data_IF_251315557635
#
_entry.id   IF_251315557635
#
_cell.length_a   1.000
_cell.length_b   1.000
_cell.length_c   1.000
_cell.angle_alpha   90.00
_cell.angle_beta   90.00
_cell.angle_gamma   90.00
#
_symmetry.space_group_name_H-M   'P 1'
#
loop_
_entity.id
_entity.type
_entity.pdbx_description
1 polymer ?
#
# COMPACT_ATOMS: atom_id res chain seq x y z
N UNK A 1 7.42 -79.39 -7.20
CA UNK A 1 8.89 -78.51 -6.38
C UNK A 1 8.56 -77.36 -6.43
N UNK A 2 8.21 -76.87 -5.74
CA UNK A 2 9.09 -76.20 -4.75
C UNK A 2 8.82 -74.33 -5.54
N UNK A 3 7.89 -73.33 -5.30
CA UNK A 3 8.48 -72.75 -3.87
C UNK A 3 9.32 -71.19 -3.83
N UNK A 4 8.97 -70.45 -4.03
CA UNK A 4 9.81 -69.09 -3.79
C UNK A 4 11.36 -69.10 -2.81
N UNK A 5 11.97 -67.80 -3.27
CA UNK A 5 11.79 -66.57 -2.38
C UNK A 5 11.48 -65.69 -3.09
N UNK A 6 10.26 -64.82 -2.27
CA UNK A 6 9.80 -63.14 -2.54
C UNK A 6 11.48 -62.26 -2.17
N UNK A 7 12.08 -61.63 -2.38
CA UNK A 7 13.42 -60.72 -1.83
C UNK A 7 12.27 -59.75 -1.77
N UNK A 8 12.16 -59.43 0.01
CA UNK A 8 11.77 -58.81 0.71
C UNK A 8 12.83 -57.34 1.04
N UNK A 9 12.82 -56.07 1.35
CA UNK A 9 12.82 -54.80 1.80
C UNK A 9 14.07 -54.46 1.09
N UNK A 10 14.18 -53.70 -0.12
CA UNK A 10 15.20 -52.21 -0.18
C UNK A 10 14.80 -50.86 -0.19
N UNK A 11 13.89 -50.04 1.11
CA UNK A 11 13.70 -49.45 1.31
C UNK A 11 13.15 -49.02 2.60
N UNK A 12 14.46 -49.12 3.74
CA UNK A 12 14.30 -48.78 4.61
C UNK A 12 15.55 -47.83 5.15
N UNK A 13 15.97 -47.12 4.45
CA UNK A 13 16.04 -45.68 4.94
C UNK A 13 14.98 -44.22 4.90
N UNK A 14 14.41 -44.81 4.11
CA UNK A 14 13.18 -43.75 4.39
C UNK A 14 11.72 -43.72 5.02
N UNK A 15 11.75 -44.36 5.69
CA UNK A 15 10.72 -44.70 6.95
C UNK A 15 11.00 -43.72 8.08
N UNK A 16 12.12 -43.91 8.10
CA UNK A 16 12.53 -43.06 9.88
C UNK A 16 12.28 -41.47 9.68
N UNK A 17 12.24 -40.88 8.80
CA UNK A 17 12.04 -39.43 8.63
C UNK A 17 10.42 -39.04 8.63
N UNK A 18 9.87 -39.75 8.43
CA UNK A 18 8.01 -39.75 8.46
C UNK A 18 8.00 -39.78 9.62
N UNK A 19 8.40 -40.64 11.29
CA UNK A 19 8.31 -40.55 12.22
C UNK A 19 8.69 -39.61 13.39
N UNK A 20 9.55 -38.08 12.36
CA UNK A 20 9.89 -37.02 13.16
C UNK A 20 8.83 -35.68 13.35
N UNK A 21 7.72 -36.04 12.45
CA UNK A 21 6.74 -35.16 12.01
C UNK A 21 5.56 -35.46 12.60
N UNK A 22 5.61 -36.92 13.62
CA UNK A 22 4.47 -36.92 13.99
C UNK A 22 4.17 -36.60 15.33
N UNK A 23 5.29 -36.39 16.24
CA UNK A 23 5.43 -35.62 17.74
C UNK A 23 6.05 -33.91 18.42
N UNK A 24 5.42 -33.33 17.37
CA UNK A 24 5.61 -31.92 18.29
C UNK A 24 4.34 -31.29 18.32
N UNK A 25 4.27 -31.11 19.65
CA UNK A 25 3.57 -30.06 20.11
C UNK A 25 1.99 -29.36 19.25
N UNK A 26 1.02 -29.29 19.89
CA UNK A 26 0.15 -28.62 19.70
C UNK A 26 0.61 -27.21 20.50
N UNK A 27 0.04 -25.65 20.14
CA UNK A 27 -0.29 -25.13 20.98
C UNK A 27 -1.76 -24.10 20.40
N UNK A 28 -2.60 -24.16 21.55
CA UNK A 28 -3.55 -23.33 21.57
C UNK A 28 -4.23 -22.37 19.84
N UNK A 29 -5.62 -22.49 19.24
CA UNK A 29 -5.95 -21.51 19.04
C UNK A 29 -6.10 -20.71 20.02
N UNK A 30 -5.24 -19.15 19.60
CA UNK A 30 -5.48 -17.89 19.92
C UNK A 30 -6.60 -17.20 19.16
N UNK A 31 -7.75 -17.13 18.94
CA UNK A 31 -8.58 -16.22 18.63
C UNK A 31 -8.12 -15.21 18.78
N UNK A 32 -7.34 -14.39 18.04
CA UNK A 32 -6.91 -12.76 17.82
C UNK A 32 -8.16 -12.17 16.98
N UNK A 33 -9.29 -11.70 17.52
CA UNK A 33 -10.62 -11.14 16.99
C UNK A 33 -9.41 -9.67 16.77
N UNK A 34 -10.23 -9.58 15.28
CA UNK A 34 -9.34 -7.90 14.97
C UNK A 34 -10.19 -7.11 16.22
N UNK A 35 -9.24 -6.62 16.71
CA UNK A 35 -8.94 -5.49 17.58
C UNK A 35 -8.83 -4.30 16.20
N UNK A 36 -9.21 -3.79 15.43
CA UNK A 36 -9.53 -2.17 14.97
C UNK A 36 -9.22 -1.42 16.40
N UNK A 37 -8.37 -1.22 17.18
CA UNK A 37 -7.81 -0.36 17.57
C UNK A 37 -8.22 1.11 16.94
N UNK A 38 -9.15 1.97 16.76
CA UNK A 38 -9.24 3.13 15.90
C UNK A 38 -8.20 4.17 17.10
N UNK A 39 -7.48 4.67 16.09
CA UNK A 39 -6.50 6.00 16.81
C UNK A 39 -8.06 6.80 17.01
N UNK A 40 -8.20 7.03 18.38
CA UNK A 40 -8.95 8.72 18.54
C UNK A 40 -8.82 9.61 18.03
N UNK A 41 -9.22 10.00 16.79
CA UNK A 41 -9.26 11.58 16.20
C UNK A 41 -9.11 12.04 15.29
N UNK A 42 -7.95 11.17 14.05
CA UNK A 42 -8.01 11.73 13.03
C UNK A 42 -8.61 11.61 12.21
N UNK A 43 -9.20 12.74 11.51
CA UNK A 43 -10.21 12.70 10.31
C UNK A 43 -9.71 12.47 9.09
N UNK A 44 -10.46 11.52 8.63
CA UNK A 44 -9.81 10.45 7.72
C UNK A 44 -10.40 10.96 5.74
N UNK A 45 -10.02 11.81 5.07
CA UNK A 45 -10.19 11.83 3.93
C UNK A 45 -10.52 10.86 3.07
N UNK A 46 -11.60 10.64 2.56
CA UNK A 46 -12.32 9.62 1.95
C UNK A 46 -12.20 10.05 0.31
N UNK A 47 -11.71 9.26 -0.82
CA UNK A 47 -12.17 9.73 -1.80
C UNK A 47 -12.87 8.80 -2.78
N UNK A 48 -13.62 8.61 -3.39
CA UNK A 48 -14.25 7.47 -4.29
C UNK A 48 -15.20 8.20 -5.63
N UNK A 49 -15.44 7.64 -6.78
CA UNK A 49 -15.80 7.83 -7.82
C UNK A 49 -17.43 7.69 -7.39
N UNK A 50 -18.17 8.83 -7.97
CA UNK A 50 -19.58 9.21 -7.69
C UNK A 50 -19.85 8.82 -8.75
N UNK A 51 -21.29 7.52 -8.65
CA UNK A 51 -21.73 6.63 -9.63
C UNK A 51 -22.47 7.01 -10.56
N UNK A 52 -22.93 8.29 -10.49
CA UNK A 52 -23.41 9.68 -11.69
C UNK A 52 -22.56 9.27 -13.00
N UNK A 53 -23.16 8.37 -13.42
CA UNK A 53 -22.61 7.90 -15.05
C UNK A 53 -22.00 8.66 -15.95
N UNK A 54 -22.90 10.17 -15.85
CA UNK A 54 -22.49 11.27 -16.69
C UNK A 54 -21.24 12.28 -16.61
N UNK A 55 -20.83 12.49 -15.24
CA UNK A 55 -20.16 13.06 -14.78
C UNK A 55 -18.76 12.26 -14.02
N UNK A 56 -17.66 11.96 -14.43
CA UNK A 56 -16.94 11.31 -13.86
C UNK A 56 -16.08 12.30 -13.14
N UNK A 57 -16.58 12.08 -11.76
CA UNK A 57 -16.41 12.64 -10.24
C UNK A 57 -16.15 11.98 -8.67
N UNK A 58 -15.42 13.28 -8.57
CA UNK A 58 -15.00 12.23 -7.24
C UNK A 58 -15.51 12.80 -6.14
N UNK A 59 -16.56 11.97 -4.94
CA UNK A 59 -16.75 12.47 -3.36
C UNK A 59 -15.36 12.54 -2.82
N UNK A 60 -15.26 13.97 -2.16
CA UNK A 60 -14.44 13.82 -1.21
C UNK A 60 -15.12 14.00 0.41
N UNK A 61 -14.68 12.68 1.08
CA UNK A 61 -15.50 13.19 1.79
C UNK A 61 -14.10 13.46 3.23
N UNK A 62 -14.69 13.98 4.37
CA UNK A 62 -14.36 14.34 5.29
C UNK A 62 -15.07 13.29 6.60
N UNK A 63 -14.56 12.46 7.24
CA UNK A 63 -14.91 11.32 8.06
C UNK A 63 -14.27 11.49 9.47
N UNK A 64 -15.22 11.89 10.43
CA UNK A 64 -14.50 11.71 12.05
C UNK A 64 -14.18 10.23 12.60
N UNK A 65 -14.75 9.18 11.33
CA UNK A 65 -14.33 7.62 11.90
C UNK A 65 -14.42 7.11 10.59
N UNK A 66 -13.31 5.72 10.95
CA UNK A 66 -13.80 4.79 9.46
C UNK A 66 -14.72 4.66 8.88
N UNK A 67 -15.09 4.14 7.82
CA UNK A 67 -16.46 3.85 7.25
C UNK A 67 -15.84 2.29 6.82
N UNK A 68 -17.00 1.80 7.12
CA UNK A 68 -16.96 0.14 6.22
C UNK A 68 -16.25 0.16 4.49
N UNK A 69 -15.40 -0.27 4.31
CA UNK A 69 -15.19 -0.17 2.70
C UNK A 69 -15.99 -0.90 2.04
N UNK A 70 -16.23 0.49 0.46
CA UNK A 70 -17.18 0.60 -0.79
C UNK A 70 -19.00 0.37 -0.07
N UNK A 71 -19.08 0.71 1.13
CA UNK A 71 -20.34 1.06 0.86
C UNK A 71 -20.65 2.82 1.22
N UNK A 72 -20.74 3.41 -0.02
CA UNK A 72 -20.93 4.65 -0.86
C UNK A 72 -22.07 5.53 -0.14
N UNK A 73 -23.10 4.92 0.35
CA UNK A 73 -24.66 5.15 1.23
C UNK A 73 -24.03 5.79 2.81
N UNK A 74 -23.59 4.20 2.98
CA UNK A 74 -23.12 4.69 4.74
C UNK A 74 -21.85 6.28 4.59
N UNK A 75 -20.97 6.17 3.67
CA UNK A 75 -19.84 7.17 3.34
C UNK A 75 -20.88 8.68 3.36
N UNK A 76 -21.37 8.74 2.64
CA UNK A 76 -22.34 9.86 2.16
C UNK A 76 -23.42 10.42 3.57
N UNK A 77 -24.01 9.43 4.69
CA UNK A 77 -24.59 9.58 5.49
C UNK A 77 -23.38 9.80 6.66
N UNK A 78 -22.81 9.65 7.29
CA UNK A 78 -21.69 9.58 8.03
C UNK A 78 -21.07 10.93 8.07
N UNK A 79 -20.60 11.04 6.49
CA UNK A 79 -19.29 11.78 6.60
C UNK A 79 -19.75 12.98 5.77
N UNK A 80 -19.07 14.07 5.98
CA UNK A 80 -19.17 15.61 5.06
C UNK A 80 -18.72 15.34 3.66
N UNK A 81 -19.58 14.92 2.84
CA UNK A 81 -18.68 14.68 1.41
C UNK A 81 -19.30 16.36 0.59
N UNK A 82 -18.59 16.14 -0.67
CA UNK A 82 -18.27 17.18 -1.53
C UNK A 82 -18.41 16.54 -3.21
N UNK A 83 -18.75 17.08 -4.14
CA UNK A 83 -18.25 16.05 -5.36
C UNK A 83 -17.39 17.54 -5.97
N UNK A 84 -16.14 17.05 -6.58
CA UNK A 84 -15.61 17.24 -6.68
C UNK A 84 -15.14 16.93 -8.70
N UNK A 85 -15.29 17.92 -9.65
CA UNK A 85 -15.29 17.27 -11.34
C UNK A 85 -13.82 17.01 -11.34
N UNK A 86 -13.92 15.82 -12.26
CA UNK A 86 -12.60 15.16 -12.96
C UNK A 86 -11.39 16.36 -13.30
N UNK A 87 -12.11 17.14 -14.06
CA UNK A 87 -11.86 18.50 -14.94
C UNK A 87 -10.87 19.59 -13.70
N UNK A 88 -11.05 19.64 -12.22
CA UNK A 88 -10.57 20.24 -10.97
C UNK A 88 -10.02 19.31 -10.68
N UNK A 89 -9.42 18.21 -10.76
CA UNK A 89 -8.24 17.22 -9.85
C UNK A 89 -7.14 17.67 -10.31
N UNK A 90 -6.30 18.02 -9.84
CA UNK A 90 -4.40 18.34 -9.62
C UNK A 90 -4.42 16.70 -10.26
N UNK A 91 -3.61 17.02 -11.64
CA UNK A 91 -3.10 15.59 -11.88
C UNK A 91 -1.51 15.72 -11.14
N UNK A 92 -1.41 14.40 -10.58
CA UNK A 92 -0.45 14.02 -9.85
C UNK A 92 0.24 14.92 -9.12
N UNK A 93 -0.63 15.10 -8.02
CA UNK A 93 -0.35 16.25 -6.74
C UNK A 93 -1.78 16.17 -5.61
N UNK A 94 -2.10 15.01 -5.43
CA UNK A 94 -2.54 15.14 -4.15
C UNK A 94 -1.50 14.88 -2.61
N UNK A 95 -1.67 16.08 -1.88
CA UNK A 95 -0.76 16.50 -0.69
C UNK A 95 -2.15 15.94 0.49
N UNK A 96 -1.50 14.79 0.90
CA UNK A 96 -2.54 14.45 2.05
C UNK A 96 -1.53 14.44 3.07
N UNK A 97 -1.54 14.53 4.58
CA UNK A 97 -0.58 14.72 5.62
C UNK A 97 -1.08 13.44 6.94
N UNK A 98 -2.49 13.63 6.87
CA UNK A 98 -3.39 12.19 7.09
C UNK A 98 -3.34 10.86 6.42
N UNK A 99 -4.44 10.26 6.81
CA UNK A 99 -5.12 9.44 6.72
C UNK A 99 -6.21 9.57 5.57
N UNK A 100 -5.69 8.95 4.08
CA UNK A 100 -6.68 8.87 2.86
C UNK A 100 -7.25 7.60 2.55
N UNK A 101 -8.27 7.35 2.75
CA UNK A 101 -8.76 6.26 2.41
C UNK A 101 -8.90 6.37 0.69
N UNK A 102 -8.94 5.23 -0.26
CA UNK A 102 -9.00 5.74 -1.51
C UNK A 102 -9.85 4.55 -2.16
N UNK A 103 -11.44 4.50 -2.55
CA UNK A 103 -12.63 3.65 -2.45
C UNK A 103 -12.26 3.52 -4.56
N UNK A 104 -11.80 2.59 -5.24
CA UNK A 104 -11.43 2.38 -6.42
C UNK A 104 -12.03 1.12 -7.04
N UNK A 105 -13.29 1.74 -8.39
CA UNK A 105 -14.13 0.75 -9.20
C UNK A 105 -13.10 0.96 -10.60
N UNK A 106 -12.88 2.63 -11.03
CA UNK A 106 -11.96 2.17 -12.34
C UNK A 106 -10.44 2.39 -11.71
N UNK A 107 -9.80 1.65 -12.67
CA UNK A 107 -8.37 2.39 -12.15
C UNK A 107 -7.55 3.62 -12.62
N UNK A 108 -8.39 4.89 -13.15
CA UNK A 108 -8.44 6.28 -13.54
C UNK A 108 -7.92 6.96 -12.23
N UNK A 109 -8.52 6.59 -11.24
CA UNK A 109 -8.36 6.94 -9.90
C UNK A 109 -6.68 6.42 -9.86
N UNK A 110 -6.44 5.91 -10.05
CA UNK A 110 -5.23 5.04 -9.24
C UNK A 110 -4.30 6.03 -10.22
N UNK A 111 -4.01 5.80 -11.75
CA UNK A 111 -3.55 7.07 -12.93
C UNK A 111 -3.02 7.88 -12.67
N UNK A 112 -4.62 8.79 -12.62
CA UNK A 112 -4.70 10.41 -12.50
C UNK A 112 -4.57 11.17 -11.14
N UNK A 113 -5.35 10.30 -10.52
CA UNK A 113 -5.27 10.95 -8.48
C UNK A 113 -3.78 10.86 -7.68
N UNK A 114 -4.05 9.23 -7.81
CA UNK A 114 -2.78 9.03 -7.06
C UNK A 114 -1.59 8.41 -7.25
N UNK A 115 -1.08 8.49 -8.86
CA UNK A 115 0.11 8.40 -9.24
C UNK A 115 1.33 9.46 -9.14
N UNK A 116 1.67 9.88 -8.69
CA UNK A 116 3.18 11.00 -8.09
C UNK A 116 2.31 11.48 -7.22
N UNK A 117 1.61 10.75 -6.30
CA UNK A 117 0.49 11.96 -5.10
C UNK A 117 1.80 11.88 -3.89
N UNK A 118 1.79 12.33 -2.80
CA UNK A 118 2.51 12.71 -1.73
C UNK A 118 1.57 12.29 -0.48
N UNK A 119 1.53 11.03 0.14
CA UNK A 119 0.66 10.46 0.88
C UNK A 119 1.21 9.50 2.42
N UNK A 120 1.23 9.91 2.94
CA UNK A 120 1.61 9.09 4.57
C UNK A 120 1.40 8.04 4.62
N UNK A 121 -0.09 7.90 4.95
CA UNK A 121 -1.39 6.66 5.63
C UNK A 121 -2.01 6.42 4.04
N UNK A 122 -1.97 5.81 3.43
CA UNK A 122 -2.78 5.86 2.07
C UNK A 122 -3.59 4.56 2.59
N UNK A 123 -5.02 4.00 2.64
CA UNK A 123 -5.75 2.51 2.54
C UNK A 123 -6.58 2.90 1.14
N UNK A 124 -6.27 1.54 0.24
CA UNK A 124 -6.75 1.65 -1.02
C UNK A 124 -7.84 0.34 -0.72
N UNK A 125 -9.06 0.93 -1.19
CA UNK A 125 -9.72 -0.66 -1.24
C UNK A 125 -10.64 -0.56 -2.69
N UNK A 126 -10.21 -1.60 -2.90
CA UNK A 126 -10.89 -2.20 -4.31
C UNK A 126 -12.46 -2.62 -4.48
N UNK A 127 -13.49 -1.57 -5.00
CA UNK A 127 -14.47 -2.10 -5.38
C UNK A 127 -15.38 -2.32 -6.52
N UNK A 128 -14.39 -2.24 -7.42
CA UNK A 128 -14.82 -2.60 -8.60
C UNK A 128 -14.86 -4.52 -8.68
N UNK A 129 -15.13 -4.75 -10.20
CA UNK A 129 -15.61 -6.03 -10.54
C UNK A 129 -14.90 -6.59 -11.27
N UNK A 130 -13.96 -5.83 -11.89
CA UNK A 130 -12.88 -6.37 -12.88
C UNK A 130 -11.33 -6.60 -12.15
N UNK A 131 -10.95 -7.93 -12.74
CA UNK A 131 -9.66 -7.86 -11.89
C UNK A 131 -8.69 -6.69 -12.37
N UNK A 132 -7.46 -6.31 -11.49
CA UNK A 132 -6.86 -5.32 -12.09
C UNK A 132 -5.83 -5.69 -12.75
N UNK A 133 -4.83 -5.30 -13.46
CA UNK A 133 -4.05 -6.06 -14.37
C UNK A 133 -2.47 -5.22 -13.48
N UNK A 134 -1.12 -5.99 -13.86
CA UNK A 134 0.12 -5.90 -13.26
C UNK A 134 0.52 -3.85 -13.96
N UNK A 135 0.60 -3.34 -13.15
CA UNK A 135 1.01 -1.74 -13.34
C UNK A 135 1.16 -1.48 -12.26
N UNK A 136 2.17 -0.29 -12.09
CA UNK A 136 2.91 0.13 -11.02
C UNK A 136 2.16 1.93 -10.68
N UNK A 137 1.94 2.39 -9.10
CA UNK A 137 1.18 3.18 -8.92
C UNK A 137 2.77 3.84 -8.29
N UNK A 138 3.38 5.07 -8.67
CA UNK A 138 4.44 5.47 -7.74
C UNK A 138 3.67 6.90 -6.71
N UNK A 139 4.05 6.57 -5.54
CA UNK A 139 3.81 7.25 -4.24
C UNK A 139 5.29 8.05 -4.06
N UNK A 140 4.86 8.89 -2.91
CA UNK A 140 5.94 10.09 -2.10
C UNK A 140 5.58 9.94 -0.60
N UNK A 141 6.57 9.28 0.28
CA UNK A 141 6.65 9.55 1.44
C UNK A 141 5.58 8.55 2.24
N UNK A 142 5.44 7.42 1.78
CA UNK A 142 4.27 6.35 1.97
C UNK A 142 5.10 5.86 3.37
N UNK A 143 4.33 5.76 4.40
CA UNK A 143 4.47 4.86 5.59
C UNK A 143 3.48 3.93 6.22
N UNK A 144 2.77 4.12 4.98
CA UNK A 144 1.43 2.77 5.77
C UNK A 144 0.69 2.94 5.03
N UNK A 145 0.78 1.71 3.94
CA UNK A 145 -0.54 1.05 2.91
C UNK A 145 -1.23 0.05 3.57
N UNK A 146 -2.48 0.12 3.80
CA UNK A 146 -3.68 -0.30 3.90
C UNK A 146 -4.26 -1.20 2.05
N UNK A 147 -4.40 -2.38 1.95
CA UNK A 147 -5.35 -2.36 0.90
C UNK A 147 -6.33 -3.64 0.89
N UNK A 148 -7.23 -3.03 0.93
CA UNK A 148 -8.95 -3.89 0.82
C UNK A 148 -9.20 -4.41 -0.16
N UNK A 149 -9.39 -5.45 -0.55
CA UNK A 149 -10.33 -6.17 -1.72
C UNK A 149 -11.49 -6.86 -1.87
N UNK A 150 -12.46 -5.97 -2.31
CA UNK A 150 -14.19 -6.56 -2.42
C UNK A 150 -14.26 -7.95 -3.31
N UNK A 151 -13.69 -7.87 -3.82
CA UNK A 151 -13.70 -9.52 -4.14
C UNK A 151 -14.25 -10.52 -3.76
N UNK A 152 -15.23 -11.24 -3.90
CA UNK A 152 -16.01 -12.18 -3.59
C UNK A 152 -14.70 -13.34 -3.47
N UNK A 153 -14.64 -14.37 -2.40
CA UNK A 153 -13.41 -15.47 -1.89
C UNK A 153 -11.60 -14.99 -2.54
N UNK A 154 -11.52 -13.56 -1.88
CA UNK A 154 -10.06 -13.84 -1.84
C UNK A 154 -9.14 -13.88 -0.82
N UNK A 155 -7.90 -14.15 -1.00
CA UNK A 155 -7.48 -15.25 0.00
C UNK A 155 -7.00 -14.12 1.33
N UNK A 156 -6.62 -13.27 0.59
CA UNK A 156 -6.05 -12.23 1.61
C UNK A 156 -7.02 -10.15 1.25
N UNK A 157 -7.59 -10.39 1.76
CA UNK A 157 -9.19 -9.54 1.49
C UNK A 157 -8.46 -8.46 2.31
N UNK A 158 -8.02 -8.15 3.17
CA UNK A 158 -7.98 -7.01 4.00
C UNK A 158 -6.18 -7.00 4.45
N UNK A 159 -5.36 -6.17 4.10
CA UNK A 159 -4.15 -6.59 4.41
C UNK A 159 -3.66 -4.86 4.49
N UNK A 160 -2.38 -4.33 5.84
CA UNK A 160 -1.61 -3.43 5.83
C UNK A 160 -0.49 -3.97 5.85
N UNK A 161 0.54 -2.87 6.21
CA UNK A 161 1.84 -2.75 5.76
C UNK A 161 2.60 -1.46 6.04
N UNK A 162 3.48 -1.77 7.20
CA UNK A 162 4.43 -0.32 7.35
C UNK A 162 5.73 -0.29 6.72
N UNK A 163 6.08 0.44 5.86
CA UNK A 163 6.88 0.81 5.03
C UNK A 163 8.22 1.72 6.09
N UNK A 164 7.96 1.67 6.87
CA UNK A 164 8.98 2.60 7.86
C UNK A 164 10.38 2.38 7.47
N UNK A 165 11.47 3.38 7.55
CA UNK A 165 12.51 2.90 7.39
C UNK A 165 13.29 2.31 8.40
N UNK A 166 14.51 2.08 8.56
CA UNK A 166 15.59 0.84 9.67
C UNK A 166 15.30 2.63 10.77
N UNK A 167 15.29 2.17 12.38
CA UNK A 167 15.35 2.81 13.29
C UNK A 167 17.31 3.27 13.05
N UNK A 168 16.99 4.42 12.88
CA UNK A 168 18.33 5.60 12.82
C UNK A 168 18.49 6.51 11.75
N UNK A 169 17.15 6.14 10.90
CA UNK A 169 16.81 7.34 9.32
C UNK A 169 15.76 8.39 10.36
N UNK A 170 15.37 7.21 11.36
CA UNK A 170 13.98 7.84 12.04
C UNK A 170 13.88 9.32 12.41
N UNK A 171 14.98 9.54 13.40
CA UNK A 171 15.03 11.02 14.11
C UNK A 171 15.02 12.01 13.40
N UNK A 172 15.38 12.46 12.08
CA UNK A 172 15.61 13.62 11.24
C UNK A 172 14.31 13.68 10.69
N UNK A 173 13.87 12.46 9.92
CA UNK A 173 12.50 11.91 9.39
C UNK A 173 10.87 12.57 10.24
N UNK A 174 11.43 11.98 11.34
CA UNK A 174 10.45 12.40 11.86
C UNK A 174 9.65 13.99 12.44
N UNK A 175 11.11 14.26 12.49
CA UNK A 175 10.81 15.94 12.76
C UNK A 175 10.80 17.06 11.51
N UNK A 176 10.81 16.38 10.44
CA UNK A 176 11.23 16.74 8.93
C UNK A 176 9.79 16.92 7.94
N UNK A 177 8.44 17.18 8.34
CA UNK A 177 7.01 17.05 8.10
C UNK A 177 7.08 17.23 6.78
N UNK A 178 6.39 16.70 5.85
CA UNK A 178 5.21 16.66 4.94
C UNK A 178 5.80 17.57 3.30
N UNK A 179 6.75 18.07 3.59
CA UNK A 179 7.43 19.53 2.76
C UNK A 179 9.07 19.13 2.39
N UNK A 180 9.97 18.54 2.93
CA UNK A 180 11.07 18.63 2.32
C UNK A 180 11.70 17.21 1.87
N UNK A 181 11.44 16.33 3.05
CA UNK A 181 11.82 14.96 3.07
C UNK A 181 10.91 13.77 2.70
N UNK A 182 9.69 14.38 2.09
CA UNK A 182 8.51 13.10 1.43
C UNK A 182 9.39 13.25 0.26
N UNK A 183 9.98 13.59 -0.60
CA UNK A 183 10.79 13.29 -1.46
C UNK A 183 12.05 12.18 -1.52
N UNK A 184 12.31 11.81 -0.48
CA UNK A 184 13.49 11.16 -0.29
C UNK A 184 12.99 9.76 0.10
N UNK A 185 11.32 9.42 -0.24
CA UNK A 185 10.98 8.03 -0.14
C UNK A 185 10.43 7.84 -1.52
N UNK A 186 10.22 7.05 -2.26
CA UNK A 186 9.72 6.76 -3.43
C UNK A 186 8.98 5.24 -3.27
N UNK A 187 7.35 4.80 -3.24
CA UNK A 187 7.35 3.67 -3.07
C UNK A 187 6.44 3.38 -4.40
N UNK A 188 6.61 2.05 -5.08
CA UNK A 188 5.97 1.95 -6.29
C UNK A 188 5.10 0.24 -5.88
N UNK A 189 3.46 0.21 -5.91
CA UNK A 189 2.77 -0.28 -5.54
C UNK A 189 2.38 -0.79 -6.76
N UNK A 190 2.53 -1.99 -7.03
CA UNK A 190 2.12 -3.08 -8.02
C UNK A 190 0.43 -2.71 -8.04
N UNK A 191 -0.55 -2.56 -8.95
CA UNK A 191 -2.14 -2.39 -8.32
C UNK A 191 -2.70 -3.73 -8.37
N UNK A 192 -1.54 -4.75 -9.13
CA UNK A 192 -2.29 -6.06 -9.21
C UNK A 192 -2.69 -6.74 -7.94
N UNK A 193 -2.43 -6.01 -6.58
CA UNK A 193 -2.03 -6.60 -5.38
C UNK A 193 -4.00 -5.93 -4.86
N UNK A 194 -4.67 -5.81 -5.64
CA UNK A 194 -5.98 -5.02 -5.33
C UNK A 194 -6.56 -6.15 -5.86
N UNK A 195 -6.24 -7.09 -6.32
CA UNK A 195 -7.00 -7.88 -6.35
C UNK A 195 -6.66 -9.44 -5.13
N UNK A 196 -5.94 -9.06 -4.11
CA UNK A 196 -6.13 -9.63 -2.65
C UNK A 196 -5.93 -11.43 -3.36
N UNK A 197 -4.83 -11.65 -4.23
CA UNK A 197 -4.66 -13.10 -4.56
C UNK A 197 -3.49 -13.41 -3.84
N UNK A 198 -2.45 -12.31 -3.78
CA UNK A 198 -1.70 -12.68 -2.52
C UNK A 198 -1.15 -12.19 -1.46
N UNK A 199 -0.32 -12.43 -0.71
CA UNK A 199 -0.02 -11.70 0.45
C UNK A 199 1.19 -10.90 0.31
N UNK A 200 0.71 -9.64 0.57
CA UNK A 200 1.67 -7.96 0.58
C UNK A 200 3.08 -8.43 0.77
N UNK A 201 3.91 -8.13 -0.25
CA UNK A 201 5.51 -7.97 0.33
C UNK A 201 5.90 -6.85 -0.41
N UNK A 202 7.43 -6.36 0.41
CA UNK A 202 7.91 -4.73 0.28
C UNK A 202 9.22 -5.84 0.04
N UNK A 203 9.73 -4.89 -0.63
CA UNK A 203 11.45 -4.35 -0.63
C UNK A 203 11.65 -2.86 -0.55
N UNK A 204 13.10 -2.86 -0.14
CA UNK A 204 13.12 -1.04 0.08
C UNK A 204 14.74 -1.57 -0.63
N UNK A 205 15.56 -0.48 -1.63
CA UNK A 205 16.74 -0.18 -1.92
C UNK A 205 17.26 1.03 -1.65
N UNK A 206 18.10 1.30 -1.82
CA UNK A 206 18.78 2.89 -2.08
C UNK A 206 18.85 3.00 -3.18
N UNK A 207 18.60 4.01 -3.65
CA UNK A 207 18.29 4.81 -4.86
C UNK A 207 19.53 6.05 -4.71
N UNK A 208 19.36 6.35 -5.83
CA UNK A 208 20.81 7.55 -6.27
C UNK A 208 20.77 8.80 -5.84
N UNK A 209 21.00 9.61 -5.64
CA UNK A 209 20.80 10.91 -4.13
C UNK A 209 20.12 11.22 -5.16
N UNK A 210 18.73 11.97 -4.67
CA UNK A 210 17.95 12.92 -5.01
C UNK A 210 18.11 13.79 -6.26
N UNK A 211 18.89 14.73 -6.60
CA UNK A 211 19.42 14.94 -7.47
C UNK A 211 19.66 14.73 -9.39
N UNK A 212 20.19 13.80 -9.01
CA UNK A 212 20.37 12.93 -10.02
C UNK A 212 19.15 11.96 -10.62
N UNK A 213 18.02 11.59 -9.41
CA UNK A 213 16.96 10.85 -9.82
C UNK A 213 16.44 10.71 -10.97
N UNK A 214 16.20 11.97 -11.50
CA UNK A 214 15.60 12.42 -12.91
C UNK A 214 16.24 11.64 -14.08
N UNK A 215 17.55 11.94 -13.91
CA UNK A 215 18.74 11.28 -14.86
C UNK A 215 18.70 9.57 -15.11
N UNK A 216 18.16 9.44 -14.13
CA UNK A 216 17.91 7.50 -14.22
C UNK A 216 16.76 6.99 -13.83
N UNK A 217 15.19 7.62 -14.06
CA UNK A 217 14.01 7.78 -13.77
C UNK A 217 13.71 9.00 -13.98
N UNK A 218 13.38 9.24 -16.01
CA UNK A 218 13.06 10.33 -16.20
C UNK A 218 11.56 10.48 -16.46
N UNK A 219 10.74 9.59 -15.90
CA UNK A 219 8.93 9.41 -15.73
C UNK A 219 8.59 9.93 -14.51
N UNK A 220 9.41 9.68 -13.69
CA UNK A 220 9.21 9.98 -12.01
C UNK A 220 8.63 11.42 -12.01
N UNK A 221 7.61 12.23 -11.51
CA UNK A 221 6.91 13.57 -11.22
C UNK A 221 7.81 13.81 -10.12
N UNK A 222 9.09 13.92 -10.53
CA UNK A 222 10.10 14.11 -9.32
C UNK A 222 9.87 15.76 -9.62
N UNK A 223 9.73 16.69 -8.63
CA UNK A 223 9.87 17.91 -8.97
C UNK A 223 10.73 18.33 -7.40
N UNK A 224 11.97 18.80 -7.40
CA UNK A 224 13.03 19.00 -6.07
C UNK A 224 11.79 20.38 -5.78
N UNK A 225 11.60 20.20 -4.40
CA UNK A 225 11.34 21.45 -3.87
C UNK A 225 12.42 22.55 -4.07
N UNK A 226 11.71 24.00 -4.44
CA UNK A 226 12.67 24.87 -4.32
C UNK A 226 12.89 25.17 -2.88
N UNK A 227 14.13 24.98 -2.85
CA UNK A 227 14.83 25.98 -1.30
C UNK A 227 15.45 26.78 -1.55
N UNK A 228 14.80 27.94 -0.60
CA UNK A 228 15.84 29.11 -0.77
C UNK A 228 17.26 29.20 0.04
N UNK A 229 17.06 28.29 1.04
CA UNK A 229 18.11 28.02 2.01
C UNK A 229 19.37 27.14 1.28
N UNK A 230 20.43 28.11 1.45
CA UNK A 230 22.04 27.36 0.65
C UNK A 230 22.45 25.94 1.62
N UNK A 231 22.07 25.84 2.57
CA UNK A 231 22.44 25.12 4.17
C UNK A 231 21.46 23.68 3.49
N UNK A 232 20.28 23.57 3.52
CA UNK A 232 19.03 22.84 3.54
C UNK A 232 19.28 22.20 1.58
N UNK A 233 19.85 22.76 0.79
CA UNK A 233 20.46 22.83 -0.70
C UNK A 233 21.60 21.65 -0.33
N UNK A 234 22.41 21.99 0.46
CA UNK A 234 23.59 21.33 0.90
C UNK A 234 23.38 19.65 1.72
N UNK A 235 22.48 19.80 2.41
CA UNK A 235 21.95 18.69 2.80
C UNK A 235 21.36 17.55 2.18
N UNK A 236 20.43 18.29 1.61
CA UNK A 236 19.76 17.43 0.40
C UNK A 236 20.31 16.73 -0.34
N UNK A 237 21.64 17.66 -1.46
CA UNK A 237 22.58 16.82 -2.24
C UNK A 237 23.22 15.57 -2.02
N UNK A 238 22.76 15.53 -0.61
CA UNK A 238 23.37 13.74 0.08
C UNK A 238 22.93 12.79 0.42
N UNK A 239 21.55 12.86 0.27
CA UNK A 239 20.45 12.02 1.30
C UNK A 239 20.01 11.17 0.14
N UNK A 240 20.43 9.87 -0.03
CA UNK A 240 19.81 9.04 -1.15
C UNK A 240 18.43 8.39 -0.69
N UNK A 241 17.89 8.61 -2.20
CA UNK A 241 16.62 7.77 -1.99
C UNK A 241 15.94 6.85 -1.17
N UNK A 242 15.42 6.47 -0.29
CA UNK A 242 14.97 4.89 -0.09
C UNK A 242 13.65 4.45 -1.69
N UNK A 243 13.96 3.73 -2.12
CA UNK A 243 13.04 3.34 -3.08
C UNK A 243 12.25 2.04 -2.52
N UNK A 244 11.08 2.00 -2.25
CA UNK A 244 10.31 0.60 -2.22
C UNK A 244 9.59 -0.10 -3.23
N UNK A 245 9.55 -1.14 -3.19
CA UNK A 245 8.77 -1.93 -4.00
C UNK A 245 7.66 -2.64 -3.52
N UNK A 246 6.00 -2.34 -3.87
CA UNK A 246 5.27 -3.54 -3.00
C UNK A 246 4.38 -3.77 -4.43
N UNK A 247 3.68 -5.45 -3.82
CA UNK A 247 3.66 -6.52 -4.53
C UNK A 247 2.57 -7.45 -3.58
#
# INVERSE_FOLDING_TARGET
MEMSPVSFFALLPWSLCLLFFLTAARPQTTSSAPTHAASPGANTTLLYESGAATSRSLRNCSCSAPVTDCDEVLANSLCRCHSVPRSALPRAGLREAGQLAVWVKELWVLEELLNGSSVGHLRLSFCGIKPVDSRYLALRGLQTLGIHSAVPQTPYPDQEMTLSPPAGVTAELDTLSFGSSSFLHMTFVDVAVLNGLSALKAYSVAGPPAPTLSQHFPLLPVSPPPSDDPAEMAADRLQDLLVTFVY
#
